data_IF_369650352314
#
_entry.id   IF_369650352314
#
_cell.length_a   1.000
_cell.length_b   1.000
_cell.length_c   1.000
_cell.angle_alpha   90.00
_cell.angle_beta   90.00
_cell.angle_gamma   90.00
#
_symmetry.space_group_name_H-M   'P 1'
#
loop_
_entity.id
_entity.type
_entity.pdbx_description
1 polymer ?
#
# COMPACT_ATOMS: atom_id res chain seq x y z
N UNK A 1 -0.11 5.11 -25.28
CA UNK A 1 -1.12 4.62 -23.63
C UNK A 1 -0.10 4.55 -23.07
N UNK A 2 -0.14 5.26 -21.84
CA UNK A 2 0.93 5.70 -20.87
C UNK A 2 0.77 4.91 -19.83
N UNK A 3 1.82 4.06 -19.37
CA UNK A 3 2.43 3.17 -18.48
C UNK A 3 2.19 3.87 -17.40
N UNK A 4 1.26 3.26 -16.47
CA UNK A 4 0.64 3.78 -15.54
C UNK A 4 1.56 3.12 -14.00
N UNK A 5 2.89 3.70 -14.03
CA UNK A 5 3.89 3.46 -13.17
C UNK A 5 3.28 3.10 -11.81
N UNK A 6 2.88 2.02 -11.44
CA UNK A 6 2.77 1.58 -9.84
C UNK A 6 3.85 1.22 -9.35
N UNK A 7 4.39 2.18 -8.10
CA UNK A 7 5.36 2.25 -7.33
C UNK A 7 6.06 0.25 -6.76
N UNK A 8 5.07 0.18 -6.09
CA UNK A 8 5.15 -0.48 -4.77
C UNK A 8 3.90 -1.36 -4.52
N UNK A 9 3.17 -2.83 -4.19
CA UNK A 9 2.18 -2.73 -3.50
C UNK A 9 2.52 -3.55 -2.10
N UNK A 10 1.96 -2.94 -1.32
CA UNK A 10 1.84 -3.65 0.08
C UNK A 10 0.64 -4.27 0.66
N UNK A 11 0.62 -5.16 1.28
CA UNK A 11 -0.32 -5.74 2.19
C UNK A 11 -0.12 -5.42 3.59
N UNK A 12 -1.59 -4.34 4.29
CA UNK A 12 -1.28 -4.25 5.51
C UNK A 12 -1.88 -4.61 6.54
N UNK A 13 -1.59 -4.82 7.76
CA UNK A 13 -2.13 -5.37 9.30
C UNK A 13 -1.41 -4.01 9.77
N UNK A 14 -3.23 -4.70 10.91
CA UNK A 14 -3.14 -3.53 11.93
C UNK A 14 -3.98 -4.24 13.15
N UNK A 15 -3.53 -3.87 14.63
CA UNK A 15 -4.64 -4.27 15.43
C UNK A 15 -5.24 -3.10 15.88
N UNK A 16 -5.32 -1.96 15.47
CA UNK A 16 -5.90 -0.50 16.02
C UNK A 16 -7.01 -0.44 14.39
N UNK A 17 -8.60 -0.79 14.81
CA UNK A 17 -9.56 -0.44 13.47
C UNK A 17 -9.81 0.69 13.46
N UNK A 18 -9.67 1.79 14.29
CA UNK A 18 -9.55 3.53 13.98
C UNK A 18 -8.99 3.93 12.99
N UNK A 19 -7.42 3.81 13.41
CA UNK A 19 -6.14 3.72 12.59
C UNK A 19 -6.55 3.20 11.04
N UNK A 20 -6.98 1.88 10.86
CA UNK A 20 -7.01 1.23 9.56
C UNK A 20 -8.16 1.65 9.09
N UNK A 21 -9.41 2.38 9.55
CA UNK A 21 -10.62 3.57 8.88
C UNK A 21 -9.98 4.61 8.74
N UNK A 22 -9.36 5.35 9.26
CA UNK A 22 -8.76 6.76 8.60
C UNK A 22 -7.88 6.62 7.42
N UNK A 23 -7.31 4.91 7.57
CA UNK A 23 -6.17 5.03 6.39
C UNK A 23 -6.58 5.06 5.31
N UNK A 24 -8.12 4.15 5.29
CA UNK A 24 -8.65 3.82 4.09
C UNK A 24 -9.44 5.00 3.85
N UNK A 25 -9.95 5.51 4.45
CA UNK A 25 -10.58 6.99 4.11
C UNK A 25 -9.30 7.90 3.60
N UNK A 26 -8.16 8.32 4.06
CA UNK A 26 -7.38 9.04 3.60
C UNK A 26 -6.63 8.58 2.25
N UNK A 27 -6.88 7.20 2.34
CA UNK A 27 -5.70 6.45 0.84
C UNK A 27 -6.64 5.61 0.32
N UNK A 28 -8.19 5.81 0.03
CA UNK A 28 -9.08 5.40 -0.63
C UNK A 28 -8.67 5.57 -2.04
N UNK A 29 -8.04 6.24 -2.50
CA UNK A 29 -7.65 6.19 -3.78
C UNK A 29 -6.42 4.89 -4.10
N UNK A 30 -5.89 4.83 -3.63
CA UNK A 30 -4.70 4.12 -3.81
C UNK A 30 -4.56 2.66 -2.76
N UNK A 31 -5.78 2.01 -2.12
CA UNK A 31 -6.38 1.24 -1.32
C UNK A 31 -7.14 0.19 -2.63
N UNK A 32 -6.44 -0.96 -2.65
CA UNK A 32 -7.56 -2.12 -2.91
C UNK A 32 -7.90 -3.58 -2.34
N UNK A 33 -9.03 -4.11 -2.23
CA UNK A 33 -8.81 -5.82 -1.38
C UNK A 33 -8.55 -6.93 -2.13
N UNK A 34 -8.03 -7.48 -1.55
CA UNK A 34 -7.45 -8.86 -2.53
C UNK A 34 -8.91 -9.87 -2.42
N UNK A 35 -8.71 -10.64 -2.89
CA UNK A 35 -9.74 -11.69 -2.24
C UNK A 35 -9.87 -12.51 -1.59
N UNK A 36 -8.84 -12.28 -0.66
CA UNK A 36 -8.62 -13.11 1.07
C UNK A 36 -9.55 -11.94 1.71
N UNK A 37 -9.53 -10.55 1.22
CA UNK A 37 -10.14 -9.77 1.77
C UNK A 37 -9.54 -8.67 2.68
N UNK A 38 -7.91 -9.09 2.50
CA UNK A 38 -6.77 -8.29 2.87
C UNK A 38 -6.61 -6.68 2.21
N UNK A 39 -6.34 -5.78 3.08
CA UNK A 39 -6.39 -4.45 2.66
C UNK A 39 -4.62 -4.27 1.72
N UNK A 40 -4.22 -4.48 0.71
CA UNK A 40 -3.27 -3.75 -0.21
C UNK A 40 -3.45 -2.45 -0.95
N UNK A 41 -2.20 -1.95 -0.53
CA UNK A 41 -2.01 -0.82 -0.41
C UNK A 41 -0.97 -0.34 -1.84
N UNK A 42 -1.65 0.16 -2.62
CA UNK A 42 -0.69 0.36 -4.01
C UNK A 42 -0.46 1.91 -4.13
N UNK A 43 1.21 1.78 -3.40
CA UNK A 43 1.56 3.11 -3.71
C UNK A 43 2.36 3.31 -5.63
N UNK A 44 1.87 4.94 -6.32
CA UNK A 44 2.78 5.30 -6.73
C UNK A 44 4.12 5.65 -6.83
N UNK A 45 4.09 6.22 -5.52
CA UNK A 45 5.62 6.64 -4.74
C UNK A 45 6.43 6.10 -3.49
N UNK A 46 7.41 6.75 -3.16
CA UNK A 46 8.14 6.11 -2.26
C UNK A 46 7.58 6.91 -1.37
N UNK A 47 7.54 8.18 -1.87
CA UNK A 47 6.87 9.24 -1.10
C UNK A 47 5.85 9.09 -0.32
N UNK A 48 4.57 8.69 -0.97
CA UNK A 48 3.36 8.13 -0.20
C UNK A 48 3.19 7.02 0.56
N UNK A 49 4.18 6.50 0.26
CA UNK A 49 4.63 5.50 1.59
C UNK A 49 5.28 5.74 2.96
N UNK A 50 5.88 6.73 2.97
CA UNK A 50 6.90 6.94 3.62
C UNK A 50 6.01 8.02 4.54
N UNK A 51 5.31 9.05 3.74
CA UNK A 51 3.77 9.77 4.47
C UNK A 51 2.93 8.16 5.46
N UNK A 52 2.80 7.61 4.89
CA UNK A 52 1.27 6.40 5.40
C UNK A 52 2.64 5.68 6.56
N UNK A 53 3.60 5.15 6.39
CA UNK A 53 4.63 5.09 7.50
C UNK A 53 4.87 6.27 8.67
N UNK A 54 5.03 7.09 8.37
CA UNK A 54 4.70 8.54 9.55
C UNK A 54 3.20 8.84 10.21
N UNK A 55 2.60 8.65 9.03
CA UNK A 55 1.28 9.49 9.82
C UNK A 55 0.87 8.44 10.56
N UNK A 56 0.66 6.65 10.39
CA UNK A 56 0.34 5.34 10.94
C UNK A 56 1.44 4.78 11.52
N UNK A 57 2.22 4.87 12.73
CA UNK A 57 3.13 4.46 12.99
C UNK A 57 2.97 2.90 13.77
N UNK A 58 1.22 2.74 13.90
CA UNK A 58 0.90 1.47 14.14
C UNK A 58 0.16 0.44 13.37
N UNK A 59 0.50 0.93 11.84
CA UNK A 59 -0.31 0.44 10.99
C UNK A 59 1.38 -0.79 10.42
N UNK A 60 1.19 -1.89 10.21
CA UNK A 60 2.42 -2.30 9.77
C UNK A 60 2.34 -3.12 8.22
N UNK A 61 3.06 -1.99 7.39
CA UNK A 61 3.29 -2.60 6.25
C UNK A 61 4.33 -3.17 5.96
N UNK A 62 3.66 -4.80 5.14
CA UNK A 62 4.31 -5.99 4.84
C UNK A 62 4.68 -5.44 3.46
N UNK A 63 6.06 -5.13 3.38
CA UNK A 63 6.30 -5.13 1.99
C UNK A 63 6.60 -6.44 1.65
N UNK A 64 6.04 -6.92 0.23
CA UNK A 64 6.37 -7.53 -0.82
C UNK A 64 7.10 -7.28 -1.52
N UNK A 65 7.80 -7.16 -0.79
CA UNK A 65 9.59 -7.46 -1.66
C UNK A 65 9.60 -8.48 -2.13
N UNK A 66 9.39 -8.91 -3.54
CA UNK A 66 9.82 -10.44 -4.29
C UNK A 66 8.39 -10.65 -4.84
N UNK A 67 8.16 -10.35 -6.39
CA UNK A 67 7.45 -10.93 -7.50
C UNK A 67 7.23 -9.90 -8.74
N UNK A 68 8.04 -9.94 -9.53
CA UNK A 68 8.05 -9.13 -11.28
C UNK A 68 8.08 -7.53 -11.35
N UNK A 69 9.40 -7.11 -11.26
CA UNK A 69 10.00 -6.08 -12.03
C UNK A 69 11.49 -5.72 -12.47
N UNK A 70 11.83 -7.46 -12.45
CA UNK A 70 12.66 -7.87 -14.00
C UNK A 70 11.24 -7.86 -14.88
N UNK A 71 11.39 -6.59 -15.62
CA UNK A 71 11.72 -6.69 -16.98
C UNK A 71 12.59 -5.27 -17.34
N UNK A 72 13.50 -6.06 -17.72
CA UNK A 72 14.96 -5.80 -18.27
C UNK A 72 14.49 -5.01 -19.66
N UNK A 73 15.05 -3.45 -19.74
CA UNK A 73 15.95 -2.62 -20.46
C UNK A 73 14.86 -1.54 -20.98
#
# INVERSE_FOLDING_TARGET
CVPRNYFKACWITSDNEEQLNSFKRAKSNYIAEDKDGHLVFLAETTFLLNMAEQDYPDLVFHKTSEFMLDTKK
#
